data_IF_670992304098
#
_entry.id   IF_670992304098
#
_cell.length_a   1.000
_cell.length_b   1.000
_cell.length_c   1.000
_cell.angle_alpha   90.00
_cell.angle_beta   90.00
_cell.angle_gamma   90.00
#
_symmetry.space_group_name_H-M   'P 1'
#
loop_
_entity.id
_entity.type
_entity.pdbx_description
1 polymer ?
#
# COMPACT_ATOMS: atom_id res chain seq x y z
N UNK A 1 33.72 -40.33 0.87
CA UNK A 1 32.34 -39.83 0.51
C UNK A 1 32.51 -38.74 0.24
N UNK A 2 32.23 -38.60 -1.16
CA UNK A 2 32.17 -37.04 -1.40
C UNK A 2 30.46 -36.64 -1.57
N UNK A 3 30.46 -35.51 -0.73
CA UNK A 3 28.61 -35.08 -0.57
C UNK A 3 28.59 -34.65 -1.77
N UNK A 4 27.32 -35.43 -2.16
CA UNK A 4 26.92 -34.97 -3.39
C UNK A 4 26.24 -33.73 -3.34
N UNK A 5 26.33 -32.33 -4.24
CA UNK A 5 25.29 -31.75 -4.34
C UNK A 5 24.31 -31.52 -3.95
N UNK A 6 24.29 -30.20 -2.82
CA UNK A 6 22.33 -30.38 -2.28
C UNK A 6 21.43 -30.22 -3.14
N UNK A 7 20.35 -31.16 -3.19
CA UNK A 7 19.36 -30.92 -4.32
C UNK A 7 18.67 -29.47 -4.12
N UNK A 8 18.46 -29.25 -5.47
CA UNK A 8 17.93 -27.81 -5.98
C UNK A 8 16.80 -27.60 -4.90
N UNK A 9 16.22 -26.35 -3.96
CA UNK A 9 14.83 -26.25 -3.73
C UNK A 9 14.09 -26.07 -4.62
N UNK A 10 12.78 -26.23 -4.16
CA UNK A 10 11.74 -26.40 -4.83
C UNK A 10 11.62 -24.58 -5.45
N UNK A 11 11.32 -24.85 -6.67
CA UNK A 11 10.98 -23.24 -7.18
C UNK A 11 9.82 -22.50 -6.31
N UNK A 12 9.83 -21.65 -5.28
CA UNK A 12 9.39 -20.84 -5.07
C UNK A 12 8.39 -19.59 -5.73
N UNK A 13 7.31 -19.57 -5.93
CA UNK A 13 6.67 -18.53 -6.69
C UNK A 13 6.31 -17.43 -5.64
N UNK A 14 6.78 -16.14 -6.03
CA UNK A 14 6.97 -15.26 -5.50
C UNK A 14 6.14 -13.68 -6.55
N UNK A 15 4.76 -12.78 -5.84
CA UNK A 15 4.48 -12.15 -6.15
C UNK A 15 3.81 -10.82 -5.32
N UNK A 16 4.17 -9.60 -6.48
CA UNK A 16 3.94 -8.14 -5.84
C UNK A 16 2.59 -8.04 -5.57
N UNK A 17 1.77 -7.27 -4.57
CA UNK A 17 0.33 -7.13 -4.76
C UNK A 17 0.53 -5.68 -4.39
N UNK A 18 0.25 -4.48 -5.10
CA UNK A 18 -0.01 -3.22 -4.59
C UNK A 18 -1.72 -2.96 -4.53
N UNK A 19 -2.13 -2.70 -3.21
CA UNK A 19 -3.79 -2.12 -3.25
C UNK A 19 -3.35 -0.95 -2.38
N UNK A 20 -5.06 0.03 -2.63
CA UNK A 20 -5.11 1.40 -1.69
C UNK A 20 -5.64 0.94 -0.44
N UNK A 21 -4.95 2.32 0.45
CA UNK A 21 -5.50 1.95 1.70
C UNK A 21 -7.29 1.87 1.82
N UNK A 22 -7.93 1.13 2.58
CA UNK A 22 -9.64 1.49 3.12
C UNK A 22 -10.38 0.44 1.37
N UNK A 23 -9.28 0.02 0.75
CA UNK A 23 -9.77 -0.76 -0.14
C UNK A 23 -9.84 -2.41 0.19
N UNK A 24 -10.86 -3.12 -0.54
CA UNK A 24 -10.70 -4.42 -0.01
C UNK A 24 -9.81 -5.23 -0.82
N UNK A 25 -9.49 -6.47 -0.68
CA UNK A 25 -7.88 -7.34 -0.95
C UNK A 25 -8.34 -8.42 -0.67
N UNK A 26 -7.80 -9.52 -1.67
CA UNK A 26 -7.90 -11.01 -1.52
C UNK A 26 -6.31 -11.20 -1.99
N UNK A 27 -5.37 -12.17 -0.59
CA UNK A 27 -4.75 -12.74 -1.16
C UNK A 27 -4.84 -14.21 -0.86
N UNK A 28 -4.59 -14.86 -3.05
CA UNK A 28 -4.81 -15.98 -3.04
C UNK A 28 -3.10 -16.46 -3.32
N UNK A 29 -2.88 -17.93 -2.87
CA UNK A 29 -1.62 -18.19 -2.90
C UNK A 29 -1.30 -18.32 -4.31
N UNK A 30 -0.04 -17.97 -4.61
CA UNK A 30 0.31 -18.32 -6.40
C UNK A 30 0.75 -19.55 -6.29
N UNK A 31 0.83 -20.58 -5.44
CA UNK A 31 1.68 -21.50 -5.72
C UNK A 31 1.30 -22.65 -6.61
N UNK A 32 1.49 -23.79 -7.00
CA UNK A 32 0.81 -25.22 -7.09
C UNK A 32 0.39 -25.60 -6.07
N UNK A 33 -0.90 -25.76 -6.09
CA UNK A 33 -1.81 -26.00 -4.75
C UNK A 33 -1.85 -27.55 -4.65
N UNK A 34 -1.89 -28.30 -4.21
CA UNK A 34 -2.40 -29.95 -3.92
C UNK A 34 -3.97 -29.31 -3.06
N UNK A 35 -4.46 -30.06 -3.63
CA UNK A 35 -5.93 -29.99 -3.58
C UNK A 35 -6.62 -30.34 -2.04
N UNK A 36 -5.77 -31.72 -1.81
CA UNK A 36 -6.34 -32.58 -0.41
C UNK A 36 -5.55 -31.62 1.02
N UNK A 37 -4.38 -31.10 0.68
CA UNK A 37 -3.54 -30.82 1.74
C UNK A 37 -3.76 -29.14 1.81
N UNK A 38 -3.74 -28.81 3.03
CA UNK A 38 -4.86 -27.69 3.83
C UNK A 38 -3.43 -26.82 3.49
N UNK A 39 -3.49 -25.48 3.42
CA UNK A 39 -2.68 -24.16 2.92
C UNK A 39 -2.57 -23.51 4.75
N UNK A 40 -1.40 -23.43 4.79
CA UNK A 40 -0.63 -22.28 6.23
C UNK A 40 -0.52 -21.72 5.84
N UNK A 41 -0.64 -20.15 5.84
CA UNK A 41 -0.50 -18.82 5.97
C UNK A 41 0.05 -18.90 6.87
N UNK A 42 1.71 -17.88 6.56
CA UNK A 42 2.48 -17.31 7.57
C UNK A 42 2.51 -16.04 7.47
N UNK A 43 3.12 -15.02 7.95
CA UNK A 43 3.82 -13.40 8.30
C UNK A 43 4.95 -13.76 9.36
N UNK A 44 6.20 -13.59 8.38
CA UNK A 44 7.30 -13.93 8.86
C UNK A 44 7.25 -15.35 9.15
N UNK A 45 7.57 -16.17 10.55
CA UNK A 45 7.60 -17.07 11.57
C UNK A 45 6.17 -17.56 11.78
N UNK A 46 4.98 -16.50 11.81
CA UNK A 46 3.86 -17.04 12.42
C UNK A 46 3.30 -17.27 11.57
N UNK A 47 2.65 -18.68 11.98
CA UNK A 47 1.33 -18.80 11.38
C UNK A 47 0.16 -18.54 11.76
N UNK A 48 -0.38 -17.60 10.84
CA UNK A 48 -1.68 -17.23 10.37
C UNK A 48 -3.30 -17.99 10.94
N UNK A 49 -3.29 -18.10 12.37
CA UNK A 49 -4.71 -18.87 12.45
C UNK A 49 -6.37 -17.51 12.02
N UNK A 50 -6.71 -18.27 11.64
CA UNK A 50 -8.41 -17.86 11.31
C UNK A 50 -9.07 -17.12 12.12
N UNK A 51 -9.08 -18.14 13.40
CA UNK A 51 -9.95 -17.04 14.26
C UNK A 51 -9.58 -16.22 15.37
N UNK A 52 -7.73 -16.27 15.56
CA UNK A 52 -7.09 -15.24 16.03
C UNK A 52 -7.20 -13.64 15.17
N UNK A 53 -7.04 -13.93 13.94
CA UNK A 53 -6.44 -12.80 13.15
C UNK A 53 -8.42 -12.16 12.69
N UNK A 54 -9.53 -12.90 12.94
CA UNK A 54 -10.78 -12.39 12.54
C UNK A 54 -11.16 -11.78 13.96
N UNK A 55 -10.60 -12.39 14.90
CA UNK A 55 -11.02 -11.87 16.33
C UNK A 55 -10.09 -10.42 16.87
N UNK A 56 -9.21 -10.54 16.36
CA UNK A 56 -8.00 -9.53 16.36
C UNK A 56 -8.07 -8.48 15.63
N UNK A 57 -9.13 -8.48 14.52
CA UNK A 57 -9.34 -7.30 13.10
C UNK A 57 -10.91 -7.07 13.24
N UNK A 58 -11.69 -7.93 14.45
CA UNK A 58 -12.73 -7.50 14.58
C UNK A 58 -13.73 -7.49 13.58
N UNK A 59 -13.34 -8.92 12.80
CA UNK A 59 -13.52 -9.39 11.29
C UNK A 59 -13.59 -8.67 10.04
N UNK A 60 -12.40 -7.52 10.42
CA UNK A 60 -12.08 -7.20 9.31
C UNK A 60 -11.25 -8.25 8.31
N UNK A 61 -10.49 -8.83 8.91
CA UNK A 61 -9.72 -9.88 8.27
C UNK A 61 -10.16 -11.13 8.35
N UNK A 62 -10.38 -11.93 7.53
CA UNK A 62 -10.91 -13.25 7.47
C UNK A 62 -10.60 -14.07 6.63
N UNK A 63 -10.56 -15.92 6.78
CA UNK A 63 -10.29 -16.48 5.92
C UNK A 63 -11.33 -17.24 5.19
N UNK A 64 -11.50 -17.26 3.69
CA UNK A 64 -12.85 -17.85 2.95
C UNK A 64 -12.71 -19.74 3.25
N UNK A 65 -13.89 -20.46 2.39
CA UNK A 65 -13.27 -22.03 2.57
C UNK A 65 -12.19 -22.29 1.80
N UNK A 66 -11.77 -21.40 1.24
CA UNK A 66 -10.62 -21.84 0.03
C UNK A 66 -9.43 -21.35 0.88
N UNK A 67 -9.50 -21.12 2.05
CA UNK A 67 -7.80 -20.39 2.72
C UNK A 67 -7.51 -19.65 2.22
N UNK A 68 -8.57 -18.44 1.91
CA UNK A 68 -8.10 -17.68 1.23
C UNK A 68 -7.84 -16.21 2.03
N UNK A 69 -6.68 -15.32 2.42
CA UNK A 69 -6.94 -13.93 3.17
C UNK A 69 -8.09 -12.87 2.31
N UNK A 70 -9.23 -13.00 2.81
CA UNK A 70 -9.97 -11.75 2.66
C UNK A 70 -9.61 -10.41 3.54
N UNK A 71 -9.92 -9.20 2.65
CA UNK A 71 -9.08 -7.91 3.62
C UNK A 71 -10.93 -6.55 3.34
N UNK A 72 -11.65 -6.77 4.05
CA UNK A 72 -12.42 -5.56 3.51
C UNK A 72 -12.05 -4.63 3.75
N UNK A 73 -11.24 -3.65 4.56
CA UNK A 73 -10.69 -2.31 4.30
C UNK A 73 -8.97 -2.71 4.77
N UNK A 74 -7.77 -2.67 3.68
CA UNK A 74 -6.73 -2.24 4.12
C UNK A 74 -5.94 -1.39 4.74
N UNK A 75 -5.33 -1.95 6.02
CA UNK A 75 -5.06 -0.70 6.46
C UNK A 75 -2.98 -0.74 6.06
N UNK A 76 -2.62 0.10 6.50
CA UNK A 76 -1.38 0.04 6.37
C UNK A 76 -0.66 -0.57 6.59
N UNK A 77 -0.92 -0.60 8.27
CA UNK A 77 -0.14 -1.84 8.55
C UNK A 77 -0.24 -3.45 8.84
N UNK A 78 -1.21 -3.70 7.66
CA UNK A 78 -1.30 -4.79 6.63
C UNK A 78 -0.27 -5.31 5.24
N UNK A 79 0.33 -4.40 5.40
CA UNK A 79 1.55 -4.55 4.77
C UNK A 79 2.61 -5.17 5.15
N UNK A 80 2.76 -6.72 4.32
CA UNK A 80 3.61 -7.21 5.05
C UNK A 80 4.32 -8.12 3.67
N UNK A 81 5.17 -9.48 4.10
CA UNK A 81 5.14 -10.57 3.20
C UNK A 81 4.66 -11.94 3.54
N UNK A 82 3.31 -12.42 2.77
CA UNK A 82 2.96 -13.36 3.26
C UNK A 82 3.28 -14.64 2.87
N UNK A 83 3.48 -15.76 3.70
CA UNK A 83 4.07 -16.53 3.06
C UNK A 83 2.63 -18.03 3.00
N UNK A 84 2.14 -18.95 1.94
CA UNK A 84 1.43 -19.91 1.78
C UNK A 84 2.51 -21.28 1.88
N UNK A 85 1.73 -22.32 2.96
CA UNK A 85 2.76 -23.79 3.49
C UNK A 85 1.81 -24.30 3.03
N UNK A 86 2.55 -25.83 2.58
CA UNK A 86 1.58 -26.91 2.24
C UNK A 86 2.93 -28.15 2.59
N UNK A 87 2.61 -29.16 3.44
CA UNK A 87 3.73 -29.95 3.51
C UNK A 87 4.80 -29.66 4.33
N UNK A 88 4.44 -28.27 5.10
CA UNK A 88 6.05 -27.96 5.47
C UNK A 88 6.67 -27.60 4.40
N UNK A 89 6.51 -26.86 2.87
CA UNK A 89 7.45 -26.90 2.24
C UNK A 89 6.47 -25.33 1.45
N UNK A 90 7.31 -24.08 1.37
CA UNK A 90 7.04 -22.78 1.13
C UNK A 90 5.96 -22.87 -0.71
N UNK A 91 5.23 -22.68 -0.78
CA UNK A 91 4.53 -23.20 -2.04
C UNK A 91 4.22 -21.92 -3.02
N UNK A 92 4.31 -20.54 -2.37
CA UNK A 92 4.16 -19.01 -2.86
C UNK A 92 4.67 -17.73 -1.31
N UNK A 93 4.81 -17.26 -2.17
CA UNK A 93 4.97 -15.75 -1.32
C UNK A 93 4.87 -14.30 -1.98
N UNK A 94 3.75 -13.46 -1.59
CA UNK A 94 2.93 -12.63 -1.41
C UNK A 94 3.52 -11.42 -0.90
N UNK A 95 4.44 -10.55 -1.20
CA UNK A 95 4.58 -9.05 -1.02
C UNK A 95 3.36 -8.04 -0.91
N UNK A 96 2.51 -7.70 0.11
CA UNK A 96 1.55 -7.30 -0.29
C UNK A 96 2.11 -5.35 0.43
N UNK A 97 1.89 -4.46 -0.26
CA UNK A 97 1.91 -2.84 -0.15
C UNK A 97 0.74 -2.32 0.07
N UNK A 98 0.65 -1.32 1.08
CA UNK A 98 -0.84 -0.71 1.02
C UNK A 98 -0.33 0.57 0.57
N UNK A 99 -0.48 1.01 -0.06
CA UNK A 99 -0.92 2.94 -0.90
C UNK A 99 -1.59 3.62 -0.25
N UNK A 100 -1.04 4.94 0.25
CA UNK A 100 -2.07 5.98 0.58
C UNK A 100 -2.36 7.06 -0.63
N UNK A 101 -3.17 7.25 -0.78
CA UNK A 101 -3.28 8.38 -2.05
C UNK A 101 -4.42 9.37 -0.95
N UNK A 102 -3.09 10.08 -0.94
CA UNK A 102 -3.36 12.10 -0.55
C UNK A 102 -4.20 12.13 -2.07
N UNK A 103 -5.37 11.85 -1.87
CA UNK A 103 -6.93 12.51 -2.20
C UNK A 103 -6.64 14.12 -1.66
N UNK A 104 -5.32 15.04 -1.96
CA UNK A 104 -5.54 16.14 -1.62
C UNK A 104 -6.79 16.59 -2.20
N UNK A 105 -7.58 17.04 -1.86
CA UNK A 105 -9.48 17.63 -2.47
C UNK A 105 -8.61 19.03 -2.30
N UNK A 106 -8.23 19.60 -3.34
CA UNK A 106 -7.41 20.97 -3.10
C UNK A 106 -8.64 21.29 -3.95
N UNK A 107 -9.33 22.71 -3.34
CA UNK A 107 -10.65 22.87 -3.20
C UNK A 107 -10.09 24.20 -4.42
N UNK A 108 -10.30 23.84 -5.98
CA UNK A 108 -9.69 24.45 -6.77
C UNK A 108 -10.18 26.39 -7.06
N UNK A 109 -10.88 26.25 -6.22
CA UNK A 109 -11.71 28.19 -5.77
C UNK A 109 -10.51 28.60 -4.91
N UNK A 110 -10.03 27.79 -3.99
CA UNK A 110 -8.74 28.24 -3.19
C UNK A 110 -7.63 28.36 -3.48
N UNK A 111 -7.09 27.65 -4.42
CA UNK A 111 -5.94 27.55 -5.22
C UNK A 111 -6.28 29.20 -5.90
N UNK A 112 -7.47 29.65 -6.84
CA UNK A 112 -7.82 30.25 -7.63
C UNK A 112 -7.45 31.72 -6.91
N UNK A 113 -8.28 31.62 -5.73
CA UNK A 113 -8.13 33.07 -4.77
C UNK A 113 -7.09 33.48 -3.86
N UNK A 114 -6.02 32.16 -3.74
CA UNK A 114 -4.80 32.68 -3.41
C UNK A 114 -4.20 33.12 -4.47
N UNK A 115 -4.02 32.46 -5.80
CA UNK A 115 -3.15 33.30 -6.90
C UNK A 115 -3.64 34.42 -6.73
N UNK A 116 -4.91 34.60 -7.32
CA UNK A 116 -5.58 36.55 -7.70
C UNK A 116 -4.72 37.15 -6.33
N UNK A 117 -5.00 36.97 -5.35
CA UNK A 117 -4.72 38.15 -4.00
C UNK A 117 -3.00 37.98 -4.03
N UNK A 118 -1.88 36.79 -4.80
CA UNK A 118 -0.88 37.09 -4.99
C UNK A 118 -0.21 38.16 -5.94
N UNK A 119 -1.26 37.84 -7.15
CA UNK A 119 -1.07 38.75 -8.45
C UNK A 119 -1.49 40.00 -7.82
N UNK A 120 -2.90 40.42 -6.90
CA UNK A 120 -3.22 41.48 -6.18
C UNK A 120 -2.01 42.38 -5.77
N UNK A 121 -1.16 41.69 -4.98
CA UNK A 121 -0.20 42.58 -4.40
C UNK A 121 1.41 42.80 -4.78
N UNK A 122 1.81 41.88 -5.92
CA UNK A 122 2.54 41.94 -7.28
C UNK A 122 2.12 43.44 -8.07
N UNK A 123 0.94 43.75 -8.31
CA UNK A 123 0.13 45.22 -8.75
C UNK A 123 0.47 45.98 -8.04
N UNK A 124 -0.03 45.97 -6.65
CA UNK A 124 0.17 47.01 -6.12
C UNK A 124 1.37 47.66 -5.69
N UNK A 125 2.49 46.68 -5.36
CA UNK A 125 3.82 46.71 -5.25
C UNK A 125 4.31 47.37 -6.26
N UNK A 126 4.37 46.82 -7.60
CA UNK A 126 4.51 47.40 -8.87
C UNK A 126 4.40 48.80 -9.11
N UNK A 127 2.89 49.25 -9.04
CA UNK A 127 2.19 50.40 -9.28
C UNK A 127 3.22 51.32 -8.27
N UNK A 128 3.05 50.93 -6.65
CA UNK A 128 3.34 51.73 -6.18
C UNK A 128 5.20 52.63 -6.50
N UNK A 129 5.91 51.17 -6.70
CA UNK A 129 7.11 51.29 -7.03
C UNK A 129 7.22 52.53 -8.00
N UNK A 130 6.63 52.40 -9.53
CA UNK A 130 6.29 53.27 -10.49
C UNK A 130 6.23 54.43 -10.03
N UNK A 131 5.18 54.63 -8.93
CA UNK A 131 4.32 55.83 -8.46
C UNK A 131 5.73 57.06 -7.93
N UNK A 132 6.14 56.11 -7.03
CA UNK A 132 7.45 56.77 -6.34
C UNK A 132 8.66 57.05 -7.35
N UNK A 133 9.07 56.53 -8.01
CA UNK A 133 10.15 57.21 -9.13
C UNK A 133 9.29 58.17 -10.75
N UNK A 134 8.22 58.18 -10.46
CA UNK A 134 7.36 59.17 -11.05
C UNK A 134 7.23 60.77 -10.32
N UNK A 135 7.32 60.65 -8.72
CA UNK A 135 7.77 62.02 -8.06
C UNK A 135 8.99 62.27 -8.10
N UNK A 136 10.30 61.46 -8.11
CA UNK A 136 11.66 62.31 -8.25
C UNK A 136 12.05 62.77 -9.02
N UNK A 137 11.06 62.37 -10.65
CA UNK A 137 11.65 63.27 -11.75
C UNK A 137 10.93 64.48 -12.16
N UNK A 138 10.03 64.98 -10.97
CA UNK A 138 9.12 65.95 -11.32
C UNK A 138 10.00 67.10 -10.40
N UNK A 139 10.99 67.54 -10.06
CA UNK A 139 11.67 68.46 -9.74
C UNK A 139 12.47 69.43 -10.86
#
# INVERSE_FOLDING_TARGET
>A
MVQGMPAPSPPVIRTTIYQKHDKKAVLVCPGNLNTDVPINWKIDDKILNPSIIKNQSEGRIYFNSQMHIIFKSLKFQDANIYSCWQRNEIVGVIKLNVTGEMELQTNYSVIMIGGMLIIVVFMIVFWRAFQTRKRFTIH
#
